data_IF_657788831017
#
_entry.id   IF_657788831017
#
_cell.length_a   1.000
_cell.length_b   1.000
_cell.length_c   1.000
_cell.angle_alpha   90.00
_cell.angle_beta   90.00
_cell.angle_gamma   90.00
#
_symmetry.space_group_name_H-M   'P 1'
#
loop_
_entity.id
_entity.type
_entity.pdbx_description
1 polymer ?
#
# COMPACT_ATOMS: atom_id res chain seq x y z
N UNK A 1 -19.51 -35.60 9.96
CA UNK A 1 -18.15 -36.24 10.70
C UNK A 1 -17.61 -37.02 9.34
N UNK A 2 -16.61 -35.68 9.41
CA UNK A 2 -15.33 -35.78 9.24
C UNK A 2 -13.63 -35.10 9.86
N UNK A 3 -12.82 -35.97 10.17
CA UNK A 3 -11.54 -35.80 11.05
C UNK A 3 -10.48 -34.72 10.56
N UNK A 4 -10.58 -33.82 11.36
CA UNK A 4 -9.68 -32.87 11.40
C UNK A 4 -8.00 -33.44 11.52
N UNK A 5 -7.26 -33.49 10.15
CA UNK A 5 -5.98 -33.33 11.29
C UNK A 5 -5.16 -32.42 11.76
N UNK A 6 -4.12 -32.74 12.59
CA UNK A 6 -3.56 -31.77 13.32
C UNK A 6 -2.03 -31.06 12.43
N UNK A 7 -2.06 -29.97 12.47
CA UNK A 7 -0.71 -29.85 11.92
C UNK A 7 -0.35 -28.72 13.07
N UNK A 8 1.32 -29.09 13.77
CA UNK A 8 1.77 -28.84 14.65
C UNK A 8 2.63 -27.69 14.46
N UNK A 9 3.05 -26.55 15.11
CA UNK A 9 3.99 -25.45 14.73
C UNK A 9 4.34 -25.53 16.41
N UNK A 10 5.68 -25.48 16.56
CA UNK A 10 6.12 -24.86 17.61
C UNK A 10 5.80 -23.90 18.57
N UNK A 11 5.55 -23.57 20.05
CA UNK A 11 5.26 -22.67 20.61
C UNK A 11 3.61 -22.69 21.46
N UNK A 12 3.61 -23.31 21.74
CA UNK A 12 2.04 -23.67 22.32
C UNK A 12 0.88 -22.69 22.51
N UNK A 13 0.36 -22.09 21.49
CA UNK A 13 -0.55 -21.17 20.80
C UNK A 13 -1.72 -22.23 20.38
N UNK A 14 -3.08 -22.35 20.60
CA UNK A 14 -3.93 -23.26 19.84
C UNK A 14 -4.89 -21.93 19.44
N UNK A 15 -5.16 -22.23 18.17
CA UNK A 15 -6.11 -21.47 17.60
C UNK A 15 -6.84 -22.31 16.79
N UNK A 16 -8.16 -22.38 17.59
CA UNK A 16 -9.00 -23.21 16.73
C UNK A 16 -10.05 -22.00 16.25
N UNK A 17 -9.45 -22.62 14.57
CA UNK A 17 -10.29 -21.83 13.68
C UNK A 17 -11.88 -22.70 13.74
N UNK A 18 -12.48 -22.05 13.96
CA UNK A 18 -13.99 -22.21 13.75
C UNK A 18 -14.19 -22.43 12.57
N UNK A 19 -14.90 -22.83 11.62
CA UNK A 19 -15.47 -22.36 10.02
C UNK A 19 -16.23 -21.17 10.77
N UNK A 20 -16.26 -20.16 10.50
CA UNK A 20 -17.37 -18.81 10.45
C UNK A 20 -18.43 -19.75 9.66
N UNK A 21 -19.60 -19.33 10.44
CA UNK A 21 -21.22 -19.66 10.10
C UNK A 21 -21.26 -19.22 9.12
N UNK A 22 -21.98 -19.44 8.01
CA UNK A 22 -22.40 -19.16 6.72
C UNK A 22 -23.85 -18.36 7.14
N UNK A 23 -24.14 -17.68 8.23
CA UNK A 23 -24.80 -16.95 8.53
C UNK A 23 -25.03 -15.49 8.88
N UNK A 24 -24.13 -15.21 8.45
CA UNK A 24 -23.95 -13.11 8.95
C UNK A 24 -23.65 -12.32 8.05
N UNK A 25 -24.48 -12.22 7.04
CA UNK A 25 -24.64 -11.98 5.81
C UNK A 25 -25.95 -10.75 6.23
N UNK A 26 -25.58 -9.94 7.40
CA UNK A 26 -26.51 -8.86 7.09
C UNK A 26 -26.64 -7.35 7.74
N UNK A 27 -24.68 -7.41 8.06
CA UNK A 27 -24.74 -6.11 8.60
C UNK A 27 -23.15 -5.24 7.96
N UNK A 28 -22.64 -5.06 7.08
CA UNK A 28 -21.87 -4.94 6.12
C UNK A 28 -22.17 -2.92 6.15
N UNK A 29 -21.78 -2.07 7.06
CA UNK A 29 -21.96 -0.59 6.63
C UNK A 29 -22.00 -0.13 5.31
N UNK A 30 -23.28 0.83 5.10
CA UNK A 30 -22.95 1.59 3.32
C UNK A 30 -21.58 1.33 3.04
N UNK A 31 -21.07 2.14 3.40
CA UNK A 31 -19.57 2.57 2.96
C UNK A 31 -18.80 1.12 2.73
N UNK A 32 -18.80 0.33 3.17
CA UNK A 32 -18.61 -1.23 2.80
C UNK A 32 -19.20 -2.01 1.49
N UNK A 33 -20.52 -1.70 1.48
CA UNK A 33 -21.15 -1.69 0.55
C UNK A 33 -21.00 -1.12 -0.92
N UNK A 34 -20.37 0.42 -0.67
CA UNK A 34 -19.93 1.02 -2.01
C UNK A 34 -18.26 0.25 -2.39
N UNK A 35 -17.54 0.72 -3.54
CA UNK A 35 -16.50 -0.19 -3.93
C UNK A 35 -15.50 1.51 -3.72
N UNK A 36 -14.54 1.27 -3.05
CA UNK A 36 -13.22 2.01 -3.17
C UNK A 36 -12.11 1.55 -3.57
N UNK A 37 -11.31 2.33 -4.68
CA UNK A 37 -10.40 2.09 -5.19
C UNK A 37 -9.61 3.24 -5.29
N UNK A 38 -8.10 3.21 -4.52
CA UNK A 38 -7.59 4.06 -3.91
C UNK A 38 -5.86 4.06 -5.09
N UNK A 39 -5.84 5.47 -6.02
CA UNK A 39 -4.46 5.15 -6.59
C UNK A 39 -3.53 6.40 -6.75
N UNK A 40 -2.54 6.20 -6.41
CA UNK A 40 -1.81 7.76 -6.83
C UNK A 40 -1.80 8.55 -7.85
N UNK A 41 -1.80 9.80 -6.79
CA UNK A 41 -2.34 10.97 -7.61
C UNK A 41 -1.70 11.16 -9.18
N UNK A 42 -2.60 11.62 -10.09
CA UNK A 42 -2.35 11.65 -11.03
C UNK A 42 -0.13 12.16 -11.49
N UNK A 43 0.95 10.84 -11.66
CA UNK A 43 1.86 11.58 -11.60
C UNK A 43 2.51 11.33 -12.73
N UNK A 44 3.32 12.21 -13.18
CA UNK A 44 3.43 11.23 -14.82
C UNK A 44 4.87 10.19 -14.46
N UNK A 45 4.23 8.72 -14.70
CA UNK A 45 4.69 7.65 -14.45
C UNK A 45 3.85 6.29 -14.61
N UNK A 46 2.68 6.50 -14.06
CA UNK A 46 2.32 5.37 -13.86
C UNK A 46 2.33 4.75 -12.11
N UNK A 47 1.52 3.76 -11.76
CA UNK A 47 1.24 3.77 -10.33
C UNK A 47 3.00 3.58 -9.58
N UNK A 48 3.13 4.73 -8.44
CA UNK A 48 4.27 4.51 -7.56
C UNK A 48 3.92 3.80 -6.51
N UNK A 49 4.66 2.54 -6.25
CA UNK A 49 4.81 2.15 -5.00
C UNK A 49 5.99 2.66 -3.45
N UNK A 50 6.80 3.53 -4.14
CA UNK A 50 7.69 3.95 -3.55
C UNK A 50 7.80 5.74 -3.71
N UNK A 51 7.90 6.07 -2.06
CA UNK A 51 7.90 7.49 -1.91
C UNK A 51 9.43 7.72 -0.96
N UNK A 52 9.43 8.96 -1.26
CA UNK A 52 10.60 9.69 -0.29
C UNK A 52 10.36 10.02 0.91
N UNK A 53 10.87 9.90 1.82
CA UNK A 53 10.46 10.99 2.92
C UNK A 53 10.74 12.28 3.11
N UNK A 54 11.54 12.66 1.83
CA UNK A 54 11.20 14.26 1.41
C UNK A 54 10.59 14.52 0.34
N UNK A 55 9.31 13.83 0.29
CA UNK A 55 7.86 13.73 -0.71
C UNK A 55 6.87 13.97 0.20
N UNK A 56 5.79 14.75 -0.73
CA UNK A 56 4.73 14.99 0.03
C UNK A 56 3.27 14.49 -1.27
N UNK A 57 3.18 13.12 -1.22
CA UNK A 57 2.28 12.71 -2.49
C UNK A 57 0.73 13.04 -1.82
N UNK A 58 0.21 12.93 -2.94
CA UNK A 58 -1.60 12.98 -3.16
C UNK A 58 -1.79 12.23 -3.56
N UNK A 59 -2.66 11.51 -3.35
CA UNK A 59 -3.64 10.62 -3.56
C UNK A 59 -5.43 10.53 -4.10
N UNK A 60 -5.82 9.73 -4.80
CA UNK A 60 -6.95 10.24 -5.94
C UNK A 60 -7.91 8.60 -5.27
N UNK A 61 -8.55 8.70 -4.20
CA UNK A 61 -10.42 7.69 -4.23
C UNK A 61 -10.75 8.13 -5.17
N UNK A 62 -11.17 6.88 -5.46
CA UNK A 62 -12.48 6.73 -6.66
C UNK A 62 -13.41 5.90 -6.18
N UNK A 63 -14.49 6.47 -5.49
CA UNK A 63 -15.59 5.70 -4.63
C UNK A 63 -17.10 5.85 -5.72
N UNK A 64 -17.34 4.69 -5.44
CA UNK A 64 -18.66 3.91 -6.43
C UNK A 64 -19.80 3.54 -5.25
N UNK A 65 -20.31 4.48 -5.79
CA UNK A 65 -22.05 4.18 -5.01
C UNK A 65 -22.88 3.31 -4.87
N UNK A 66 -22.46 1.84 -5.16
CA UNK A 66 -23.38 0.79 -4.95
C UNK A 66 -24.95 0.47 -4.56
N UNK A 67 -24.99 1.62 -4.09
CA UNK A 67 -26.54 1.20 -2.75
C UNK A 67 -27.30 1.78 -3.69
N UNK A 68 -28.62 1.81 -2.94
CA UNK A 68 -30.00 2.57 -3.61
C UNK A 68 -30.15 4.06 -3.09
N UNK A 69 -29.13 4.38 -1.81
CA UNK A 69 -29.28 5.78 -1.61
C UNK A 69 -28.01 6.78 -2.39
N UNK A 70 -28.97 8.18 -2.12
CA UNK A 70 -27.70 8.97 -2.47
C UNK A 70 -26.97 9.43 -1.08
N UNK A 71 -25.45 9.65 -1.14
CA UNK A 71 -24.97 10.36 -0.15
C UNK A 71 -24.72 12.01 -0.95
N UNK A 72 -24.97 12.64 -0.15
CA UNK A 72 -25.17 14.04 -0.35
C UNK A 72 -24.43 14.88 0.82
N UNK A 73 -24.37 16.21 0.52
CA UNK A 73 -23.54 17.17 1.02
C UNK A 73 -24.13 17.02 2.52
N UNK A 74 -22.76 17.37 3.38
CA UNK A 74 -22.61 16.83 4.77
C UNK A 74 -22.08 15.29 5.18
N UNK A 75 -22.20 14.85 3.31
CA UNK A 75 -21.47 13.12 3.75
C UNK A 75 -19.77 13.18 3.87
N UNK A 76 -19.18 12.66 4.91
CA UNK A 76 -17.96 12.91 4.95
C UNK A 76 -17.26 10.93 5.30
N UNK A 77 -15.84 11.02 4.35
CA UNK A 77 -15.19 9.93 5.14
C UNK A 77 -14.00 10.37 5.91
N UNK A 78 -13.01 9.43 6.48
CA UNK A 78 -12.03 9.66 7.00
C UNK A 78 -10.76 8.81 6.20
N UNK A 79 -9.95 9.54 5.81
CA UNK A 79 -8.95 8.42 5.59
C UNK A 79 -7.15 9.10 6.07
N UNK A 80 -6.78 7.46 6.17
CA UNK A 80 -5.10 7.20 7.62
C UNK A 80 -4.08 7.08 6.33
N UNK A 81 -3.05 8.08 6.63
CA UNK A 81 -1.93 7.04 6.61
C UNK A 81 -1.12 6.83 7.43
N UNK A 82 -0.67 5.18 7.47
CA UNK A 82 -0.51 4.80 9.09
C UNK A 82 1.14 4.11 8.14
N UNK A 83 2.16 4.19 8.94
CA UNK A 83 3.73 3.77 8.11
C UNK A 83 4.13 3.02 9.22
N UNK A 84 4.69 1.67 9.20
CA UNK A 84 5.14 0.59 10.24
C UNK A 84 4.69 -0.68 9.63
N UNK A 85 4.55 -1.61 10.37
CA UNK A 85 4.75 -3.17 10.25
C UNK A 85 3.26 -3.51 11.04
N UNK A 86 2.76 -4.47 10.21
CA UNK A 86 1.20 -4.68 10.09
C UNK A 86 0.17 -4.04 10.51
N UNK A 87 -0.52 -3.28 11.14
CA UNK A 87 -1.37 -2.61 11.16
C UNK A 87 -1.08 -1.48 11.73
N UNK A 88 -0.28 -0.89 11.82
CA UNK A 88 0.60 0.50 12.24
C UNK A 88 -0.46 1.45 12.88
N UNK A 89 -0.27 2.38 14.26
CA UNK A 89 -1.27 3.48 14.06
C UNK A 89 -1.08 4.92 13.02
N UNK A 90 -1.92 5.45 12.74
CA UNK A 90 -1.88 6.27 11.57
C UNK A 90 -1.24 7.80 12.01
N UNK A 91 -0.53 8.18 11.48
CA UNK A 91 0.42 9.23 10.87
C UNK A 91 -0.47 10.23 11.28
N UNK A 92 -0.68 10.50 10.16
CA UNK A 92 -1.81 11.29 9.37
C UNK A 92 -3.38 10.51 9.27
N UNK A 93 -4.33 11.54 9.81
CA UNK A 93 -6.03 11.91 9.76
C UNK A 93 -6.32 12.98 8.97
N UNK A 94 -7.16 12.57 8.24
CA UNK A 94 -8.45 13.84 8.23
C UNK A 94 -9.64 13.28 7.24
N UNK A 95 -10.55 13.96 7.25
CA UNK A 95 -11.78 13.66 6.63
C UNK A 95 -12.16 14.62 5.07
N UNK A 96 -12.57 13.71 3.81
CA UNK A 96 -12.78 14.26 2.65
C UNK A 96 -14.27 14.45 2.90
N UNK A 97 -14.87 15.63 2.24
CA UNK A 97 -16.74 15.73 2.34
C UNK A 97 -16.63 14.88 1.07
N UNK A 98 -17.88 14.60 0.98
CA UNK A 98 -18.54 13.49 -0.66
C UNK A 98 -19.68 13.80 -0.76
N UNK A 99 -20.31 13.76 -2.03
CA UNK A 99 -21.36 13.89 -2.58
C UNK A 99 -21.68 12.89 -3.45
N UNK A 100 -22.26 11.63 -3.94
CA UNK A 100 -22.05 10.61 -4.78
C UNK A 100 -23.65 9.92 -4.86
N UNK A 101 -24.43 10.40 -6.11
CA UNK A 101 -25.30 10.01 -6.24
C UNK A 101 -25.54 8.20 -6.34
N UNK A 102 -26.57 7.45 -6.03
CA UNK A 102 -26.76 6.09 -6.40
C UNK A 102 -26.35 5.90 -7.80
N UNK A 103 -25.45 4.53 -7.94
CA UNK A 103 -24.84 3.90 -8.98
C UNK A 103 -24.08 4.81 -9.94
N UNK A 104 -23.40 5.92 -9.58
CA UNK A 104 -22.40 6.94 -9.51
C UNK A 104 -20.81 6.68 -9.06
N UNK A 105 -20.26 7.11 -9.78
CA UNK A 105 -18.47 7.20 -9.01
C UNK A 105 -18.14 8.88 -9.18
N UNK A 106 -17.50 8.90 -8.43
CA UNK A 106 -16.55 9.89 -7.66
C UNK A 106 -15.21 10.03 -7.40
N UNK A 107 -14.28 11.02 -7.91
CA UNK A 107 -12.44 11.16 -7.38
C UNK A 107 -12.46 12.49 -6.52
N UNK A 108 -11.83 11.90 -5.57
CA UNK A 108 -11.42 12.83 -4.32
C UNK A 108 -10.00 13.01 -4.06
N UNK A 109 -9.10 14.03 -4.02
CA UNK A 109 -7.77 13.81 -3.67
C UNK A 109 -7.58 14.32 -2.56
N UNK A 110 -6.59 13.65 -1.92
CA UNK A 110 -6.55 13.65 -0.51
C UNK A 110 -4.61 13.50 -0.11
N UNK A 111 -4.15 13.68 1.49
CA UNK A 111 -2.97 13.64 1.31
C UNK A 111 -1.78 15.27 0.92
N UNK A 112 -0.62 14.74 0.79
CA UNK A 112 0.36 16.26 1.04
C UNK A 112 1.18 16.53 1.83
N UNK A 113 0.81 15.78 2.71
CA UNK A 113 1.80 15.64 4.41
C UNK A 113 3.02 15.00 3.72
N UNK A 114 3.47 15.61 4.72
CA UNK A 114 5.18 14.93 3.96
C UNK A 114 5.41 14.10 4.97
N UNK A 115 6.06 12.68 4.35
CA UNK A 115 6.11 11.66 4.90
C UNK A 115 7.23 11.35 5.38
N UNK A 116 7.49 11.98 6.72
CA UNK A 116 8.79 11.96 7.80
C UNK A 116 9.17 10.63 8.61
N UNK A 117 8.71 9.33 7.98
CA UNK A 117 9.12 8.22 8.56
C UNK A 117 9.14 7.11 7.45
N UNK A 118 10.35 6.53 7.64
CA UNK A 118 10.70 5.07 6.79
C UNK A 118 9.57 4.29 7.06
N UNK A 119 9.40 2.92 6.34
CA UNK A 119 8.63 2.17 6.54
C UNK A 119 7.58 1.28 5.46
N UNK A 120 6.78 0.54 5.41
CA UNK A 120 5.44 0.43 4.86
C UNK A 120 4.39 1.29 5.38
N UNK A 121 4.52 2.30 4.37
CA UNK A 121 3.11 2.37 4.31
C UNK A 121 1.67 1.90 4.01
N UNK A 122 0.68 2.49 4.40
CA UNK A 122 -0.70 1.71 4.44
C UNK A 122 -1.49 2.88 4.18
N UNK A 123 -2.25 3.43 3.18
CA UNK A 123 -3.69 4.13 3.39
C UNK A 123 -5.01 3.31 3.45
N UNK A 124 -5.36 3.96 4.53
CA UNK A 124 -6.49 3.56 5.24
C UNK A 124 -8.07 4.51 4.79
N UNK A 125 -9.34 3.82 4.77
CA UNK A 125 -10.57 4.50 4.48
C UNK A 125 -11.28 4.24 5.62
N UNK A 126 -12.40 4.78 6.14
CA UNK A 126 -13.15 4.55 7.01
C UNK A 126 -14.38 5.51 7.24
N UNK A 127 -15.52 5.26 6.73
CA UNK A 127 -16.29 5.92 7.14
C UNK A 127 -17.50 5.38 8.61
N UNK A 128 -18.28 6.19 9.50
CA UNK A 128 -18.48 6.12 10.32
C UNK A 128 -20.07 5.32 9.98
N UNK A 129 -21.08 6.22 10.88
CA UNK A 129 -22.58 5.40 11.00
C UNK A 129 -23.03 6.34 9.52
N UNK A 130 -24.43 6.24 9.20
CA UNK A 130 -25.16 7.13 8.33
C UNK A 130 -26.28 7.71 9.24
N UNK A 131 -26.92 8.78 8.94
CA UNK A 131 -28.24 9.36 9.45
C UNK A 131 -29.18 9.60 8.02
N UNK A 132 -30.41 9.68 8.44
CA UNK A 132 -31.24 10.02 7.46
C UNK A 132 -32.81 9.39 7.25
N UNK A 133 -33.59 10.19 7.50
CA UNK A 133 -35.31 9.85 7.61
C UNK A 133 -35.83 8.74 6.64
N UNK A 134 -36.37 7.66 7.36
CA UNK A 134 -36.53 6.40 7.62
C UNK A 134 -36.74 5.68 5.98
N UNK A 135 -37.77 7.39 5.20
CA UNK A 135 -38.10 6.98 3.54
C UNK A 135 -37.83 7.56 2.97
N UNK A 136 -36.09 8.49 3.27
CA UNK A 136 -35.75 9.26 2.25
C UNK A 136 -34.73 8.15 1.48
N UNK A 137 -34.19 8.45 0.33
CA UNK A 137 -33.29 7.88 -0.61
C UNK A 137 -31.99 8.57 -0.24
N UNK A 138 -31.90 10.14 0.16
CA UNK A 138 -30.97 10.36 0.56
C UNK A 138 -30.15 9.67 2.26
N UNK A 139 -29.11 10.05 2.13
CA UNK A 139 -28.09 9.58 3.34
C UNK A 139 -27.33 10.06 3.55
N UNK A 140 -26.50 10.98 4.67
CA UNK A 140 -25.64 11.93 5.47
C UNK A 140 -25.20 10.57 6.06
N UNK A 141 -23.64 10.52 5.18
CA UNK A 141 -22.27 9.27 5.68
C UNK A 141 -21.93 10.16 6.62
N UNK A 142 -21.37 9.41 7.92
CA UNK A 142 -20.26 10.09 8.86
C UNK A 142 -19.30 9.86 8.68
N UNK A 143 -17.92 10.22 8.64
CA UNK A 143 -16.56 9.97 9.21
C UNK A 143 -16.71 9.35 10.82
N UNK A 144 -15.58 7.84 10.12
CA UNK A 144 -15.42 7.65 11.50
C UNK A 144 -14.38 7.54 12.28
N UNK A 145 -14.99 7.66 13.88
CA UNK A 145 -14.04 8.64 14.99
C UNK A 145 -13.19 7.34 15.49
N UNK A 146 -13.14 5.84 14.54
CA UNK A 146 -12.38 4.95 15.32
C UNK A 146 -10.75 5.06 14.48
N UNK A 147 -9.93 4.66 15.56
CA UNK A 147 -8.33 4.27 14.80
C UNK A 147 -8.43 2.93 13.95
N UNK A 148 -9.33 2.36 13.84
CA UNK A 148 -9.76 1.47 12.69
C UNK A 148 -10.03 1.33 11.68
N UNK A 149 -9.27 1.34 10.41
CA UNK A 149 -9.37 1.66 8.97
C UNK A 149 -9.28 0.04 8.04
N UNK A 150 -10.01 0.60 7.03
CA UNK A 150 -10.13 -0.42 5.74
C UNK A 150 -8.63 -0.42 4.94
N UNK A 151 -7.70 -0.90 4.99
CA UNK A 151 -6.66 -0.38 4.39
C UNK A 151 -6.92 -0.89 2.83
N UNK A 152 -6.74 0.33 2.01
CA UNK A 152 -7.04 0.22 0.39
C UNK A 152 -6.08 0.58 -0.41
N UNK A 153 -4.78 0.70 0.34
CA UNK A 153 -3.76 1.23 -0.97
C UNK A 153 -2.31 0.85 -0.11
N UNK A 154 -1.18 0.41 -0.20
CA UNK A 154 -0.25 -0.13 0.61
C UNK A 154 1.39 0.71 -0.29
N UNK A 155 1.95 1.37 -0.04
CA UNK A 155 3.17 1.83 -0.49
C UNK A 155 4.53 1.39 0.29
N UNK A 156 5.50 1.95 -0.05
CA UNK A 156 6.92 2.25 0.78
C UNK A 156 7.28 3.16 0.73
N UNK A 157 7.99 3.56 1.83
CA UNK A 157 8.52 5.09 2.29
C UNK A 157 9.93 4.63 2.60
N UNK A 158 11.14 5.67 1.80
CA UNK A 158 12.45 5.28 2.15
C UNK A 158 13.09 6.57 2.13
N UNK A 159 13.98 6.87 2.95
CA UNK A 159 14.92 8.22 2.95
C UNK A 159 15.82 7.90 1.71
N UNK A 160 16.10 8.87 1.43
CA UNK A 160 16.54 9.10 -0.28
C UNK A 160 18.17 8.58 -0.23
N UNK A 161 18.44 8.97 0.88
CA UNK A 161 20.15 8.24 1.04
C UNK A 161 20.32 6.96 1.57
N UNK A 162 18.64 6.46 2.17
CA UNK A 162 18.99 5.03 2.87
C UNK A 162 18.97 4.14 1.84
N UNK A 163 17.75 4.56 0.51
CA UNK A 163 17.60 4.12 -0.46
C UNK A 163 18.71 3.74 -1.38
N UNK A 164 19.51 4.97 -1.24
CA UNK A 164 20.81 4.70 -2.58
C UNK A 164 21.91 3.79 -1.54
N UNK A 165 22.04 3.90 -0.16
CA UNK A 165 22.82 3.42 0.06
C UNK A 165 22.97 1.38 0.24
N UNK A 166 21.07 1.03 -0.08
CA UNK A 166 21.04 -0.19 0.08
C UNK A 166 20.75 -0.67 -1.24
N UNK A 167 20.22 0.26 -2.26
CA UNK A 167 19.60 -0.27 -3.43
C UNK A 167 21.01 0.18 -4.58
N UNK A 168 21.38 1.26 -4.53
CA UNK A 168 22.28 1.77 -5.62
C UNK A 168 23.89 1.59 -5.80
N UNK A 169 24.04 1.56 -4.36
CA UNK A 169 25.36 1.14 -3.73
C UNK A 169 25.67 -0.58 -4.38
N UNK A 170 24.96 -1.56 -3.79
CA UNK A 170 25.86 -3.00 -4.21
C UNK A 170 25.72 -3.44 -5.61
N UNK A 171 24.35 -2.00 -6.52
CA UNK A 171 24.93 -1.98 -7.86
C UNK A 171 26.42 -1.54 -8.73
N UNK A 172 26.39 -0.11 -8.27
CA UNK A 172 28.19 0.21 -7.98
C UNK A 172 29.16 -0.75 -7.35
N UNK A 173 29.35 -1.25 -6.44
CA UNK A 173 29.82 -2.45 -6.47
C UNK A 173 30.26 -3.64 -7.00
N UNK A 174 28.96 -3.78 -7.43
CA UNK A 174 28.79 -5.53 -8.37
C UNK A 174 29.75 -4.84 -9.86
N UNK A 175 29.25 -3.56 -10.45
CA UNK A 175 29.73 -3.51 -11.59
C UNK A 175 31.57 -2.48 -11.47
N UNK A 176 31.69 -2.75 -10.39
CA UNK A 176 33.27 -2.43 -10.26
C UNK A 176 34.18 -3.44 -10.05
N UNK A 177 33.42 -4.68 -9.52
CA UNK A 177 33.90 -6.01 -9.33
C UNK A 177 33.70 -6.79 -10.80
N UNK A 178 32.85 -6.34 -11.73
CA UNK A 178 32.58 -6.93 -12.79
C UNK A 178 33.93 -6.07 -13.93
N UNK A 179 34.12 -4.98 -13.88
CA UNK A 179 35.62 -4.31 -14.33
C UNK A 179 36.88 -4.78 -13.96
N UNK A 180 37.05 -5.12 -12.52
CA UNK A 180 38.39 -5.35 -12.25
C UNK A 180 38.49 -6.99 -12.66
N UNK A 181 37.48 -7.77 -12.43
CA UNK A 181 37.83 -9.27 -13.29
C UNK A 181 37.96 -9.11 -14.25
N UNK A 182 37.45 -8.46 -15.54
CA UNK A 182 37.79 -8.13 -16.61
C UNK A 182 39.19 -7.81 -17.27
N UNK A 183 39.39 -6.43 -15.91
CA UNK A 183 40.86 -6.25 -16.03
C UNK A 183 42.11 -7.35 -15.83
N UNK A 184 41.95 -8.08 -14.67
CA UNK A 184 42.58 -9.32 -14.26
C UNK A 184 43.37 -10.39 -15.30
N UNK A 185 41.38 -10.81 -15.80
CA UNK A 185 41.74 -11.44 -17.14
C UNK A 185 42.20 -10.94 -18.25
N UNK A 186 42.32 -9.91 -18.55
CA UNK A 186 42.81 -9.36 -19.71
C UNK A 186 44.46 -9.45 -19.50
N UNK A 187 45.23 -9.00 -18.66
CA UNK A 187 46.12 -8.74 -18.04
C UNK A 187 46.75 -10.30 -17.70
N UNK A 188 46.10 -11.78 -17.22
CA UNK A 188 46.40 -12.59 -17.55
C UNK A 188 46.11 -13.60 -19.08
N UNK A 189 45.79 -12.79 -19.89
CA UNK A 189 45.92 -13.61 -21.41
C UNK A 189 46.84 -12.68 -21.99
N UNK A 190 47.69 -11.40 -21.34
CA UNK A 190 48.64 -10.91 -21.80
C UNK A 190 49.56 -11.69 -21.36
N UNK A 191 49.66 -12.07 -20.29
CA UNK A 191 51.46 -13.11 -19.69
C UNK A 191 51.19 -13.92 -20.66
N UNK A 192 50.00 -14.61 -21.09
CA UNK A 192 50.02 -16.04 -21.19
C UNK A 192 50.94 -15.45 -23.36
N UNK A 193 50.15 -14.91 -23.70
CA UNK A 193 51.08 -14.25 -24.95
C UNK A 193 52.46 -13.64 -24.99
N UNK A 194 53.01 -13.72 -23.78
CA UNK A 194 54.34 -13.24 -23.89
C UNK A 194 54.95 -13.97 -23.24
N UNK A 195 54.82 -15.15 -22.45
CA UNK A 195 55.47 -15.82 -21.56
C UNK A 195 55.80 -17.28 -22.31
N UNK A 196 54.95 -17.46 -23.35
CA UNK A 196 55.25 -18.23 -24.37
C UNK A 196 56.06 -18.80 -25.30
N UNK A 197 57.12 -19.21 -25.30
CA UNK A 197 58.38 -18.63 -26.22
C UNK A 197 57.65 -18.96 -27.29
N UNK A 198 58.08 -18.08 -28.05
CA UNK A 198 57.79 -18.40 -29.93
C UNK A 198 58.75 -19.26 -30.03
N UNK A 199 58.17 -20.54 -29.66
CA UNK A 199 59.21 -21.72 -30.25
C UNK A 199 59.21 -21.99 -32.08
N UNK A 200 60.93 -21.37 -32.53
CA UNK A 200 61.09 -21.50 -33.77
C UNK A 200 61.13 -23.08 -33.97
N UNK A 201 60.24 -23.65 -34.98
CA UNK A 201 59.92 -24.72 -35.81
C UNK A 201 60.50 -24.47 -37.18
#
# INVERSE_FOLDING_TARGET
MLASQPATFYDGLEATLEPIDEDQDSDLTLFQQARNEVEPGKTPGGQRTIYFTDERPRFTVKITNNTEYDFVEGSSISWYIAIGDGMPEPVYQDEIDIEIPSGESREYEFGGELLAFEGHGVIGLNAGGHSGKGNSVKRELHSGSSRNYSPAYSFSVWDRDHYRVIHEGPKEMQRTAMMITFLVAMIGMLQLMFTLPLSPF
#
